data_IF_380002397236
#
_entry.id   IF_380002397236
#
_cell.length_a   1.000
_cell.length_b   1.000
_cell.length_c   1.000
_cell.angle_alpha   90.00
_cell.angle_beta   90.00
_cell.angle_gamma   90.00
#
_symmetry.space_group_name_H-M   'P 1'
#
loop_
_entity.id
_entity.type
_entity.pdbx_description
1 polymer ?
#
# COMPACT_ATOMS: atom_id res chain seq x y z
N UNK A 1 5.89 -28.89 -15.22
CA UNK A 1 7.52 -28.57 -14.84
C UNK A 1 7.85 -27.30 -14.98
N UNK A 2 7.31 -26.06 -13.80
CA UNK A 2 7.88 -24.91 -14.19
C UNK A 2 9.30 -24.69 -13.00
N UNK A 3 10.68 -24.39 -14.49
CA UNK A 3 11.73 -23.80 -13.30
C UNK A 3 11.09 -22.98 -12.77
N UNK A 4 11.83 -23.19 -11.38
CA UNK A 4 11.98 -22.00 -10.65
C UNK A 4 13.44 -21.27 -10.69
N UNK A 5 13.25 -20.32 -11.82
CA UNK A 5 14.51 -19.25 -12.14
C UNK A 5 14.60 -18.57 -10.78
N UNK A 6 15.09 -18.98 -9.98
CA UNK A 6 16.19 -18.47 -8.73
C UNK A 6 17.35 -18.08 -9.16
N UNK A 7 17.72 -16.47 -9.66
CA UNK A 7 19.37 -15.37 -9.85
C UNK A 7 19.81 -16.17 -8.67
N UNK A 8 20.61 -15.91 -8.53
CA UNK A 8 22.04 -16.23 -7.48
C UNK A 8 21.85 -14.90 -7.00
N UNK A 9 21.69 -15.05 -5.49
CA UNK A 9 22.49 -14.01 -4.91
C UNK A 9 24.01 -13.32 -5.14
N UNK A 10 24.09 -11.80 -5.64
CA UNK A 10 25.51 -11.35 -5.94
C UNK A 10 26.21 -11.42 -4.45
N UNK A 11 27.31 -12.05 -4.61
CA UNK A 11 28.53 -12.38 -3.48
C UNK A 11 29.27 -11.14 -3.75
N UNK A 12 29.03 -9.93 -3.62
CA UNK A 12 30.10 -8.87 -3.66
C UNK A 12 30.13 -8.78 -2.00
N UNK A 13 31.14 -8.34 -1.63
CA UNK A 13 31.58 -7.60 -0.34
C UNK A 13 30.74 -6.45 -0.11
N UNK A 14 30.32 -6.20 1.07
CA UNK A 14 29.32 -5.27 1.89
C UNK A 14 30.21 -3.69 0.97
N UNK A 15 29.29 -3.59 0.25
CA UNK A 15 29.77 -2.09 0.21
C UNK A 15 29.50 -0.72 1.52
N UNK A 16 30.28 -0.04 1.56
CA UNK A 16 30.80 0.34 2.83
C UNK A 16 28.96 1.81 3.07
N UNK A 17 28.69 1.57 3.27
CA UNK A 17 27.37 2.90 2.95
C UNK A 17 27.53 3.97 3.37
N UNK A 18 27.92 4.72 2.67
CA UNK A 18 27.88 6.43 3.17
C UNK A 18 26.72 7.19 3.85
N UNK A 19 25.59 6.15 3.90
CA UNK A 19 24.85 6.62 4.52
C UNK A 19 23.76 5.96 5.74
N UNK A 20 23.36 6.47 6.61
CA UNK A 20 22.59 5.78 7.87
C UNK A 20 21.52 5.53 6.96
N UNK A 21 20.57 4.48 8.19
CA UNK A 21 19.28 4.21 7.93
C UNK A 21 18.20 5.66 8.13
N UNK A 22 18.75 6.47 9.14
CA UNK A 22 17.99 7.77 9.19
C UNK A 22 17.72 8.63 7.68
N UNK A 23 19.46 8.64 7.53
CA UNK A 23 19.03 9.26 5.90
C UNK A 23 17.92 9.13 4.98
N UNK A 24 18.15 7.34 4.95
CA UNK A 24 17.32 6.42 3.96
C UNK A 24 16.21 7.18 4.21
N UNK A 25 15.61 6.56 5.19
CA UNK A 25 13.98 7.10 5.74
C UNK A 25 13.75 9.26 5.41
N UNK A 26 14.59 9.93 5.45
CA UNK A 26 14.49 10.96 5.38
C UNK A 26 14.34 11.52 3.99
N UNK A 27 15.40 10.71 2.74
CA UNK A 27 15.11 10.38 1.48
C UNK A 27 13.50 9.68 1.05
N UNK A 28 13.74 8.36 1.52
CA UNK A 28 11.89 7.58 1.25
C UNK A 28 10.81 8.41 1.24
N UNK A 29 11.03 9.33 2.53
CA UNK A 29 9.89 10.28 3.06
C UNK A 29 9.63 12.02 2.57
N UNK A 30 10.68 11.55 1.62
CA UNK A 30 10.22 13.25 0.52
C UNK A 30 9.40 12.13 -0.42
N UNK A 31 9.07 11.20 -1.19
CA UNK A 31 7.85 10.39 -2.10
C UNK A 31 6.64 10.61 -1.03
N UNK A 32 5.77 11.26 -1.34
CA UNK A 32 4.45 11.67 -0.72
C UNK A 32 3.58 10.27 -1.18
N UNK A 33 3.16 9.59 -0.31
CA UNK A 33 1.83 8.11 -0.61
C UNK A 33 0.89 8.71 0.22
N UNK A 34 -0.24 7.70 -0.13
CA UNK A 34 -1.17 7.56 0.60
C UNK A 34 -1.04 6.79 1.71
N UNK A 35 -1.97 6.67 2.60
CA UNK A 35 -1.93 5.25 4.04
C UNK A 35 -3.18 4.50 3.90
N UNK A 36 -2.05 3.85 3.94
CA UNK A 36 -3.07 2.07 3.67
C UNK A 36 -3.34 1.21 5.08
N UNK A 37 -4.28 1.15 5.40
CA UNK A 37 -4.12 -0.47 6.77
C UNK A 37 -4.36 -1.57 6.15
N UNK A 38 -4.00 -2.87 6.07
CA UNK A 38 -3.87 -4.10 5.37
C UNK A 38 -4.34 -4.67 6.75
N UNK A 39 -5.42 -5.58 5.99
CA UNK A 39 -6.09 -6.47 7.08
C UNK A 39 -6.67 -7.77 7.23
N UNK A 40 -6.45 -8.71 7.96
CA UNK A 40 -7.03 -10.00 7.73
C UNK A 40 -7.56 -10.39 9.04
N UNK A 41 -7.69 -11.73 8.90
CA UNK A 41 -8.17 -12.00 10.35
C UNK A 41 -6.61 -13.36 11.12
N UNK A 42 -6.76 -13.29 12.07
CA UNK A 42 -6.09 -14.37 12.73
C UNK A 42 -6.58 -15.71 12.33
N UNK A 43 -5.52 -16.60 12.79
CA UNK A 43 -6.05 -18.17 12.83
C UNK A 43 -7.37 -18.31 13.73
N UNK A 44 -7.34 -17.61 15.12
CA UNK A 44 -8.69 -17.58 15.48
C UNK A 44 -10.01 -16.75 15.23
N UNK A 45 -9.39 -16.20 13.83
CA UNK A 45 -10.61 -15.56 13.64
C UNK A 45 -10.78 -13.96 13.76
N UNK A 46 -10.40 -13.71 14.61
CA UNK A 46 -9.78 -11.96 15.21
C UNK A 46 -9.62 -11.07 13.62
N UNK A 47 -10.57 -9.71 13.71
CA UNK A 47 -9.43 -8.81 12.74
C UNK A 47 -8.22 -8.82 13.35
N UNK A 48 -7.16 -8.37 12.73
CA UNK A 48 -5.81 -8.01 12.47
C UNK A 48 -5.35 -6.75 12.03
N UNK A 49 -4.81 -5.86 11.64
CA UNK A 49 -4.14 -4.80 10.89
C UNK A 49 -2.98 -4.50 11.15
N UNK A 50 -2.04 -3.93 10.27
CA UNK A 50 -1.31 -3.07 9.96
C UNK A 50 -0.87 -1.39 9.60
N UNK A 51 -0.66 -0.33 9.47
CA UNK A 51 -0.53 1.08 9.05
C UNK A 51 0.58 0.38 7.77
N UNK A 52 0.39 0.76 6.80
CA UNK A 52 2.00 0.91 5.80
C UNK A 52 1.30 1.99 4.56
N UNK A 53 2.46 2.53 4.40
CA UNK A 53 2.26 3.24 3.35
C UNK A 53 3.17 2.82 1.90
N UNK A 54 3.26 1.96 2.21
CA UNK A 54 4.28 1.33 0.63
C UNK A 54 3.07 -0.15 0.23
N UNK A 55 1.81 0.63 -0.62
CA UNK A 55 1.29 0.79 -1.22
C UNK A 55 1.52 0.61 -2.38
N UNK A 56 1.27 -0.03 -3.61
CA UNK A 56 1.66 -0.15 -5.34
C UNK A 56 0.63 -0.44 -6.32
N UNK A 57 -0.18 -0.17 -7.03
CA UNK A 57 -0.65 -0.76 -8.40
C UNK A 57 0.71 -1.27 -9.06
N UNK A 58 0.18 -2.30 -8.89
CA UNK A 58 1.23 -3.82 -10.33
C UNK A 58 0.63 -4.07 -11.35
N UNK A 59 -0.79 -4.55 -11.68
CA UNK A 59 -0.97 -4.90 -13.03
C UNK A 59 -2.87 -4.56 -12.81
N UNK A 60 -3.09 -4.27 -14.13
CA UNK A 60 -4.58 -4.46 -13.98
C UNK A 60 -5.42 -5.71 -15.04
N UNK A 61 -4.46 -6.45 -15.31
CA UNK A 61 -4.74 -7.72 -15.92
C UNK A 61 -3.65 -8.79 -15.63
N UNK A 62 -3.58 -9.84 -15.09
CA UNK A 62 -4.95 -9.92 -13.92
C UNK A 62 -4.51 -8.43 -12.83
N UNK A 63 -5.60 -8.55 -12.39
CA UNK A 63 -5.62 -7.14 -11.55
C UNK A 63 -4.48 -7.55 -10.11
N UNK A 64 -3.53 -7.10 -9.74
CA UNK A 64 -2.26 -6.70 -8.82
C UNK A 64 -2.33 -5.94 -7.84
N UNK A 65 -2.26 -5.92 -6.65
CA UNK A 65 -1.81 -4.71 -5.87
C UNK A 65 -0.67 -5.14 -4.81
N UNK A 66 0.09 -4.60 -4.19
CA UNK A 66 1.58 -4.86 -3.63
C UNK A 66 1.45 -3.88 -2.15
N UNK A 67 1.98 -4.80 -1.03
CA UNK A 67 1.97 -3.99 0.10
C UNK A 67 3.40 -4.19 0.82
N UNK A 68 3.55 -3.58 1.38
CA UNK A 68 5.54 -3.74 1.28
C UNK A 68 5.51 -3.66 3.33
N UNK A 69 5.31 -5.13 3.90
CA UNK A 69 5.47 -4.85 5.78
C UNK A 69 6.81 -5.65 6.36
N UNK A 70 6.91 -4.96 7.32
CA UNK A 70 8.20 -5.26 7.97
C UNK A 70 8.04 -6.97 8.43
N UNK A 71 8.84 -7.42 8.67
CA UNK A 71 8.99 -9.19 8.91
C UNK A 71 8.72 -9.62 9.89
N UNK A 72 8.62 -9.31 10.91
CA UNK A 72 8.37 -8.70 12.10
C UNK A 72 6.73 -9.14 12.71
N UNK A 73 6.18 -7.72 11.56
CA UNK A 73 4.61 -7.56 11.60
C UNK A 73 3.90 -8.82 11.61
N UNK A 74 2.83 -9.01 12.74
CA UNK A 74 1.84 -10.50 12.65
C UNK A 74 1.24 -10.22 10.97
N UNK A 75 0.72 -9.52 10.63
CA UNK A 75 -0.21 -9.68 9.54
C UNK A 75 0.39 -10.20 8.67
N UNK A 76 1.89 -9.54 8.20
CA UNK A 76 2.28 -10.40 7.02
C UNK A 76 3.03 -11.69 7.09
N UNK A 77 2.39 -12.19 8.31
CA UNK A 77 2.83 -13.88 8.72
C UNK A 77 1.64 -14.05 7.83
N UNK A 78 -0.21 -13.94 8.24
CA UNK A 78 -1.12 -14.23 8.23
C UNK A 78 -1.26 -14.20 6.56
N UNK A 79 -0.77 -13.03 5.70
CA UNK A 79 -1.39 -12.70 4.30
C UNK A 79 -0.51 -13.88 3.24
N UNK A 80 0.30 -14.68 3.66
CA UNK A 80 0.88 -15.96 2.77
C UNK A 80 -0.60 -17.03 2.42
N UNK A 81 -1.41 -17.25 3.24
CA UNK A 81 -2.33 -18.25 3.19
C UNK A 81 -3.60 -17.56 3.36
N UNK A 82 -3.70 -16.59 3.43
CA UNK A 82 -5.46 -16.13 3.99
C UNK A 82 -5.64 -14.98 2.92
N UNK A 83 -6.84 -14.68 2.75
CA UNK A 83 -7.61 -13.62 1.68
C UNK A 83 -7.04 -12.06 3.07
N UNK A 84 -6.96 -11.04 2.45
CA UNK A 84 -6.74 -9.82 3.08
C UNK A 84 -7.38 -8.64 2.25
N UNK A 85 -7.86 -7.36 3.24
CA UNK A 85 -8.23 -6.33 2.37
C UNK A 85 -6.86 -5.41 2.56
N UNK A 86 -6.08 -4.31 1.45
CA UNK A 86 -5.94 -2.97 1.12
C UNK A 86 -6.89 -1.77 2.03
N UNK A 87 -6.67 -1.33 2.86
CA UNK A 87 -8.20 -0.24 3.28
C UNK A 87 -6.81 1.30 2.83
N UNK A 88 -7.29 2.04 2.01
CA UNK A 88 -6.62 3.42 1.09
C UNK A 88 -7.46 4.33 2.28
N UNK A 89 -6.98 4.52 3.67
CA UNK A 89 -7.47 5.82 4.63
C UNK A 89 -7.78 6.93 3.98
N UNK A 90 -9.49 7.14 4.80
CA UNK A 90 -9.79 8.74 4.92
C UNK A 90 -9.15 9.87 5.48
N UNK A 91 -9.13 11.05 4.85
CA UNK A 91 -8.89 12.07 6.17
C UNK A 91 -9.24 12.08 7.32
N UNK A 92 -10.18 11.51 7.63
CA UNK A 92 -11.43 11.02 8.74
C UNK A 92 -11.02 10.32 9.59
N UNK A 93 -9.55 9.27 9.32
CA UNK A 93 -9.33 7.87 9.81
C UNK A 93 -7.96 8.09 10.38
N UNK A 94 -7.83 9.32 10.58
CA UNK A 94 -6.32 9.18 11.14
C UNK A 94 -5.97 8.24 12.42
N UNK A 95 -7.21 8.49 13.50
CA UNK A 95 -6.62 7.55 14.82
C UNK A 95 -6.70 6.03 14.75
N UNK A 96 -7.95 5.78 13.29
CA UNK A 96 -7.48 4.29 13.29
C UNK A 96 -5.71 4.49 12.69
N UNK A 97 -5.80 4.86 11.85
CA UNK A 97 -4.23 4.97 11.09
C UNK A 97 -3.21 4.29 12.37
N UNK A 98 -3.16 5.38 13.52
CA UNK A 98 -2.28 5.64 14.75
C UNK A 98 -2.72 4.33 15.37
N UNK A 99 -3.63 3.77 15.38
CA UNK A 99 -4.26 2.40 16.06
C UNK A 99 -3.46 1.28 15.65
N UNK A 100 -3.81 1.09 14.42
CA UNK A 100 -2.71 -0.21 13.55
C UNK A 100 -1.14 0.20 13.53
N UNK A 101 -0.94 1.28 13.73
CA UNK A 101 0.90 1.68 13.82
C UNK A 101 0.94 2.22 15.13
N UNK A 102 0.62 1.29 16.20
CA UNK A 102 0.95 0.84 17.06
C UNK A 102 0.88 2.31 18.87
N UNK A 103 -0.44 3.00 18.19
CA UNK A 103 -1.17 4.44 18.75
C UNK A 103 -2.44 4.01 19.21
N UNK A 104 -3.17 2.51 20.11
CA UNK A 104 -4.10 2.63 20.62
C UNK A 104 -5.16 4.02 20.77
N UNK A 105 -6.34 3.46 19.95
CA UNK A 105 -7.46 4.74 19.60
C UNK A 105 -8.08 4.42 21.30
N UNK A 106 -9.15 5.19 21.49
CA UNK A 106 -10.14 5.53 21.93
C UNK A 106 -11.81 4.47 21.61
N UNK A 107 -11.76 3.22 21.97
CA UNK A 107 -12.79 2.58 21.48
C UNK A 107 -12.15 1.38 20.27
N UNK A 108 -12.97 0.67 19.41
CA UNK A 108 -12.71 -0.07 18.42
C UNK A 108 -12.66 0.60 16.72
N UNK A 109 -11.97 0.35 16.07
CA UNK A 109 -12.74 0.86 14.47
C UNK A 109 -13.92 -0.01 14.04
N UNK A 110 -14.57 0.74 13.57
CA UNK A 110 -15.60 -0.08 12.74
C UNK A 110 -15.47 -1.00 11.54
N UNK A 111 -15.94 -2.07 11.97
CA UNK A 111 -15.91 -3.10 10.78
C UNK A 111 -16.78 -3.82 9.67
N UNK A 112 -16.09 -4.01 8.70
CA UNK A 112 -17.35 -5.03 7.74
C UNK A 112 -16.38 -6.09 7.82
N UNK A 113 -17.07 -7.36 7.85
CA UNK A 113 -16.18 -8.86 7.35
C UNK A 113 -17.79 -9.38 6.91
N UNK A 114 -17.44 -9.09 5.23
CA UNK A 114 -17.88 -10.11 4.34
C UNK A 114 -16.55 -10.74 3.26
N UNK A 115 -17.50 -12.84 3.66
CA UNK A 115 -16.49 -13.67 3.10
C UNK A 115 -15.23 -13.62 3.98
N UNK A 116 -15.31 -13.67 5.09
CA UNK A 116 -14.25 -13.74 6.33
C UNK A 116 -13.14 -12.94 6.04
N UNK A 117 -13.19 -12.14 5.45
CA UNK A 117 -12.14 -10.34 4.79
C UNK A 117 -12.55 -9.39 6.05
N UNK A 118 -11.41 -9.26 6.91
CA UNK A 118 -12.05 -7.88 7.52
C UNK A 118 -11.89 -6.37 6.77
N UNK A 119 -12.80 -5.62 6.84
CA UNK A 119 -12.79 -4.24 6.33
C UNK A 119 -12.85 -3.45 7.03
N UNK A 120 -11.57 -2.25 7.10
CA UNK A 120 -12.66 -1.38 7.68
C UNK A 120 -13.62 0.03 7.07
N UNK A 121 -14.39 0.65 8.02
CA UNK A 121 -15.51 1.19 7.62
C UNK A 121 -14.83 2.90 7.22
N UNK A 122 -15.50 3.21 6.41
CA UNK A 122 -15.10 4.93 5.99
C UNK A 122 -13.81 5.14 5.08
N UNK A 123 -13.10 4.15 4.91
CA UNK A 123 -12.33 4.20 3.61
C UNK A 123 -12.43 5.15 2.46
N UNK A 124 -11.33 5.49 1.95
CA UNK A 124 -11.48 6.38 0.57
C UNK A 124 -11.62 4.97 -0.81
N UNK A 125 -10.92 4.18 -0.47
CA UNK A 125 -10.74 3.01 -1.37
C UNK A 125 -10.69 1.39 -0.46
N UNK A 126 -11.10 0.54 -0.91
CA UNK A 126 -10.61 -1.05 0.05
C UNK A 126 -10.56 -1.68 -1.51
N UNK A 127 -9.57 -2.61 -1.55
CA UNK A 127 -9.23 -3.54 -2.37
C UNK A 127 -9.17 -4.87 -1.19
N UNK A 128 -10.21 -5.98 -1.98
CA UNK A 128 -9.99 -7.14 -1.17
C UNK A 128 -9.19 -7.88 -1.74
N UNK A 129 -7.87 -8.69 -1.45
CA UNK A 129 -7.38 -9.69 -2.02
C UNK A 129 -7.19 -11.03 -1.64
N UNK A 130 -6.73 -11.43 -3.03
CA UNK A 130 -6.69 -13.43 -2.73
C UNK A 130 -4.42 -13.25 -2.53
N UNK A 131 -3.97 -14.22 -1.54
CA UNK A 131 -2.89 -14.23 -1.77
C UNK A 131 -2.22 -14.40 -3.09
N UNK A 132 -1.22 -13.81 -3.62
CA UNK A 132 -0.73 -13.99 -5.31
C UNK A 132 0.78 -14.40 -4.80
N UNK A 133 1.50 -13.71 -4.38
CA UNK A 133 2.99 -13.83 -4.23
C UNK A 133 3.58 -13.27 -3.34
N UNK A 134 4.49 -13.32 -2.62
CA UNK A 134 5.19 -12.86 -1.36
C UNK A 134 6.63 -13.21 -2.25
N UNK A 135 7.63 -11.85 -1.71
CA UNK A 135 8.98 -11.91 -2.11
C UNK A 135 9.68 -11.49 -0.86
N UNK A 136 11.00 -12.15 -0.68
CA UNK A 136 11.87 -11.20 0.22
C UNK A 136 12.44 -9.73 -0.60
N UNK A 137 12.08 -9.02 0.51
CA UNK A 137 12.47 -7.64 0.78
C UNK A 137 13.41 -7.18 1.30
N UNK A 138 14.39 -7.59 2.09
CA UNK A 138 15.52 -7.14 2.59
C UNK A 138 14.79 -7.70 4.27
N UNK A 139 14.28 -6.28 4.98
CA UNK A 139 13.84 -6.22 6.35
C UNK A 139 12.31 -6.18 6.15
N UNK A 140 12.58 -6.77 5.15
CA UNK A 140 10.42 -6.40 4.98
C UNK A 140 10.03 -7.52 3.87
N UNK A 141 8.72 -7.52 3.43
CA UNK A 141 8.06 -8.85 2.87
C UNK A 141 7.60 -7.90 1.70
N UNK A 142 7.77 -8.05 0.52
CA UNK A 142 6.85 -7.58 -0.48
C UNK A 142 5.36 -8.75 -0.91
N UNK A 143 4.45 -8.15 -0.63
CA UNK A 143 3.11 -8.96 -0.81
C UNK A 143 2.60 -8.44 -2.10
N UNK A 144 2.33 -9.47 -2.77
CA UNK A 144 1.44 -9.03 -4.00
C UNK A 144 -0.49 -10.22 -3.48
N UNK A 145 -1.26 -9.25 -3.97
CA UNK A 145 -2.24 -9.80 -4.04
C UNK A 145 -3.25 -9.81 -5.59
N UNK A 146 -3.85 -10.76 -5.29
CA UNK A 146 -5.00 -10.48 -6.22
C UNK A 146 -6.26 -9.74 -6.14
N UNK A 147 -6.40 -8.44 -6.75
CA UNK A 147 -7.86 -8.01 -6.21
C UNK A 147 -8.72 -8.30 -7.03
N UNK A 148 -9.96 -9.25 -5.81
CA UNK A 148 -11.30 -9.72 -6.07
C UNK A 148 -11.93 -8.95 -5.71
N UNK A 149 -12.00 -8.18 -5.19
CA UNK A 149 -13.24 -6.94 -5.11
C UNK A 149 -13.02 -5.65 -4.61
N UNK A 150 -13.44 -5.16 -4.98
CA UNK A 150 -13.09 -3.20 -4.42
C UNK A 150 -14.70 -2.65 -4.13
N UNK A 151 -14.14 -1.23 -3.78
CA UNK A 151 -15.13 -0.11 -3.40
C UNK A 151 -14.38 0.74 -3.09
N UNK A 152 -14.79 1.85 -3.66
CA UNK A 152 -14.87 3.52 -4.08
C UNK A 152 -15.71 4.10 -3.26
N UNK A 153 -14.87 5.24 -2.51
CA UNK A 153 -16.12 6.18 -1.88
C UNK A 153 -15.40 7.59 -1.84
N UNK A 154 -16.57 8.46 -2.07
CA UNK A 154 -15.94 9.91 -2.57
C UNK A 154 -15.88 10.79 -1.25
N UNK A 155 -14.67 10.53 -0.83
CA UNK A 155 -14.09 11.14 0.23
C UNK A 155 -12.55 10.79 0.04
N UNK A 156 -12.01 12.01 0.54
CA UNK A 156 -10.20 13.16 0.31
C UNK A 156 -9.62 11.29 0.77
N UNK A 157 -8.41 11.44 -0.05
CA UNK A 157 -7.34 10.18 1.16
C UNK A 157 -6.29 10.80 1.97
N UNK A 158 -6.31 10.18 2.72
CA UNK A 158 -4.74 10.69 4.13
C UNK A 158 -3.42 10.13 3.07
N UNK A 159 -2.74 11.43 3.21
CA UNK A 159 -1.75 11.05 2.42
C UNK A 159 -0.73 11.51 3.86
N UNK A 160 0.81 10.81 3.25
CA UNK A 160 1.53 10.50 4.77
C UNK A 160 3.05 11.08 3.96
N UNK A 161 3.48 12.36 4.38
CA UNK A 161 4.81 13.24 3.51
C UNK A 161 5.68 13.27 4.68
N UNK A 162 7.22 13.23 4.19
CA UNK A 162 8.35 13.48 5.49
C UNK A 162 7.68 13.36 7.04
N UNK A 163 7.72 11.66 7.35
CA UNK A 163 7.05 11.71 8.53
C UNK A 163 5.22 11.84 9.08
N UNK A 164 4.72 12.67 8.34
CA UNK A 164 3.60 13.40 8.31
C UNK A 164 2.31 13.03 7.89
N UNK A 165 1.24 12.96 8.41
CA UNK A 165 0.07 12.98 7.70
C UNK A 165 -0.55 13.95 7.01
N UNK A 166 -0.93 14.29 6.18
CA UNK A 166 -1.41 15.84 5.33
C UNK A 166 -2.55 14.99 4.75
N UNK A 167 -3.09 16.59 4.14
CA UNK A 167 -4.31 16.57 3.21
C UNK A 167 -4.03 16.69 1.95
N UNK A 168 -5.14 16.50 1.51
CA UNK A 168 -4.92 16.89 -0.11
C UNK A 168 -5.17 18.74 -0.52
N UNK A 169 -4.40 18.87 -1.21
CA UNK A 169 -4.16 20.81 -1.21
C UNK A 169 -5.23 21.28 -2.15
N UNK A 170 -4.45 22.50 -2.93
CA UNK A 170 -5.40 22.74 -4.16
C UNK A 170 -4.81 22.30 -4.79
N UNK A 171 -5.30 21.77 -6.01
CA UNK A 171 -4.56 21.54 -7.73
C UNK A 171 -3.99 22.41 -7.95
N UNK A 172 -2.51 22.00 -8.17
CA UNK A 172 -1.77 23.29 -8.85
C UNK A 172 -2.67 23.74 -10.30
N UNK A 173 -2.49 25.17 -10.67
CA UNK A 173 -2.85 25.53 -11.19
C UNK A 173 -2.46 24.98 -13.08
N UNK A 174 -3.29 24.76 -14.02
CA UNK A 174 -2.86 24.79 -14.77
C UNK A 174 -2.49 23.23 -15.42
N UNK A 175 -2.58 22.30 -14.77
CA UNK A 175 -2.72 20.93 -15.40
C UNK A 175 -3.65 20.32 -14.65
N UNK A 176 -4.71 19.69 -15.43
CA UNK A 176 -5.66 19.03 -15.22
C UNK A 176 -5.25 17.57 -15.39
N UNK A 177 -4.77 16.41 -14.73
CA UNK A 177 -4.89 14.93 -14.81
C UNK A 177 -5.85 14.01 -14.29
N UNK A 178 -6.40 13.89 -15.49
CA UNK A 178 -7.66 12.69 -15.22
C UNK A 178 -7.91 11.54 -15.22
N UNK A 179 -6.54 11.30 -15.56
CA UNK A 179 -6.34 10.02 -16.12
C UNK A 179 -4.96 9.36 -14.94
N UNK A 180 -4.87 7.49 -15.22
CA UNK A 180 -4.47 7.03 -14.30
C UNK A 180 -3.17 7.10 -15.47
N UNK A 181 -2.04 7.19 -14.76
CA UNK A 181 -0.69 7.04 -15.21
C UNK A 181 -0.16 5.85 -15.81
N UNK A 182 -0.87 4.79 -15.14
CA UNK A 182 -1.14 3.40 -15.84
C UNK A 182 -1.28 2.72 -16.82
N UNK A 183 -2.78 3.67 -17.29
CA UNK A 183 -3.50 3.40 -18.69
C UNK A 183 -2.46 3.61 -20.08
N UNK A 184 -2.64 2.65 -20.75
CA UNK A 184 -1.99 2.11 -22.07
C UNK A 184 -2.83 3.00 -22.91
N UNK A 185 -3.79 3.32 -22.83
CA UNK A 185 -4.74 3.71 -23.80
C UNK A 185 -4.97 5.36 -23.46
N UNK A 186 -4.50 5.76 -22.20
CA UNK A 186 -4.49 7.33 -21.23
C UNK A 186 -3.55 7.61 -20.38
N UNK A 187 -2.32 7.21 -20.58
CA UNK A 187 -0.74 7.06 -19.85
C UNK A 187 -0.04 8.30 -20.81
N UNK A 188 1.02 8.01 -19.73
CA UNK A 188 2.02 8.80 -20.59
C UNK A 188 2.62 9.69 -21.43
N UNK A 189 2.35 8.58 -22.44
CA UNK A 189 2.42 8.76 -23.74
C UNK A 189 1.73 8.68 -24.76
N UNK A 190 -0.01 8.49 -24.56
CA UNK A 190 -1.05 8.96 -25.37
C UNK A 190 -1.87 10.33 -25.37
N UNK A 191 -2.00 10.82 -24.37
CA UNK A 191 -2.63 11.94 -23.77
C UNK A 191 -1.65 13.00 -24.14
N UNK A 192 -0.61 13.08 -24.18
CA UNK A 192 0.47 14.21 -23.87
C UNK A 192 0.63 14.46 -25.17
N UNK A 193 -0.06 15.01 -26.34
CA UNK A 193 1.00 15.68 -27.71
C UNK A 193 1.28 17.26 -27.06
N UNK A 194 0.96 17.18 -26.01
CA UNK A 194 1.07 18.88 -25.45
C UNK A 194 2.59 18.64 -24.39
N UNK A 195 3.24 17.94 -24.04
CA UNK A 195 4.16 19.11 -23.26
C UNK A 195 5.34 19.41 -24.14
N UNK A 196 4.66 20.88 -24.12
CA UNK A 196 5.27 22.05 -24.55
C UNK A 196 6.47 22.58 -23.05
N UNK A 197 7.65 21.85 -23.72
CA UNK A 197 8.88 22.19 -22.69
C UNK A 197 8.56 23.84 -22.63
N UNK A 198 8.15 23.52 -20.96
CA UNK A 198 8.92 24.94 -20.32
C UNK A 198 10.53 25.63 -19.89
#
# INVERSE_FOLDING_TARGET
MNATNTAPAPTEEPLENTFTSRDLRKAFGKFGTGVTVVTCQTPEGTPHGATVNAFTAVSLDPPLAQVTLIRGNKAGQYLEDSPFAINIMSVNQLDVCLNFAGKPMKGSPAWRCEDGIPVLEGNAATLECKPWRIYDGGDHLIVIGEVIALEVNDVEPLLFVSGKFRETGRFPQGAPWDASGDSLAMGWFEGSTSFDAL
#
